data_IF_034911028787
#
_entry.id   IF_034911028787
#
_cell.length_a   1.000
_cell.length_b   1.000
_cell.length_c   1.000
_cell.angle_alpha   90.00
_cell.angle_beta   90.00
_cell.angle_gamma   90.00
#
_symmetry.space_group_name_H-M   'P 1'
#
loop_
_entity.id
_entity.type
_entity.pdbx_description
1 polymer ?
#
# COMPACT_ATOMS: atom_id res chain seq x y z
N UNK A 1 -31.16 7.79 12.23
CA UNK A 1 -32.18 8.67 11.33
C UNK A 1 -32.23 8.31 9.64
N UNK A 2 -31.44 9.00 8.86
CA UNK A 2 -31.11 8.84 7.82
C UNK A 2 -30.58 7.38 7.43
N UNK A 3 -29.93 6.18 7.21
CA UNK A 3 -29.67 5.16 7.54
C UNK A 3 -30.85 4.38 7.40
N UNK A 4 -32.05 4.34 8.48
CA UNK A 4 -33.23 3.83 8.71
C UNK A 4 -34.09 4.28 7.69
N UNK A 5 -34.43 5.42 6.84
CA UNK A 5 -34.82 6.48 6.27
C UNK A 5 -34.59 5.74 4.22
N UNK A 6 -33.32 5.38 4.66
CA UNK A 6 -32.92 4.75 3.03
C UNK A 6 -33.46 3.70 3.14
N UNK A 7 -33.32 2.59 3.89
CA UNK A 7 -33.80 0.62 4.17
C UNK A 7 -34.79 0.73 3.91
N UNK A 8 -35.90 1.39 4.33
CA UNK A 8 -37.36 1.40 4.42
C UNK A 8 -37.54 1.44 2.99
N UNK A 9 -37.13 3.02 2.70
CA UNK A 9 -37.80 3.35 1.17
C UNK A 9 -37.33 2.07 -0.22
N UNK A 10 -36.26 1.74 0.43
CA UNK A 10 -35.65 0.97 -0.59
C UNK A 10 -36.61 -0.75 -1.37
N UNK A 11 -36.70 -0.58 -2.35
CA UNK A 11 -37.13 -1.52 -3.31
C UNK A 11 -36.12 -2.33 -3.97
N UNK A 12 -35.85 -3.40 -3.50
CA UNK A 12 -34.68 -4.51 -4.60
C UNK A 12 -35.43 -4.05 -5.62
N UNK A 13 -34.54 -4.61 -6.39
CA UNK A 13 -34.96 -4.52 -8.08
C UNK A 13 -33.90 -6.17 -8.48
N UNK A 14 -32.65 -6.64 -7.99
CA UNK A 14 -32.33 -8.39 -7.81
C UNK A 14 -32.07 -8.77 -6.58
N UNK A 15 -31.39 -10.10 -6.97
CA UNK A 15 -31.06 -10.71 -5.34
C UNK A 15 -29.70 -10.05 -5.42
N UNK A 16 -29.28 -9.55 -5.73
CA UNK A 16 -27.90 -8.76 -4.76
C UNK A 16 -28.40 -7.59 -4.16
N UNK A 17 -29.45 -6.95 -4.46
CA UNK A 17 -30.00 -6.00 -3.70
C UNK A 17 -30.77 -6.55 -2.42
N UNK A 18 -31.34 -7.77 -3.07
CA UNK A 18 -32.07 -8.34 -1.63
C UNK A 18 -31.01 -8.42 -0.65
N UNK A 19 -30.32 -9.14 -0.72
CA UNK A 19 -29.04 -9.55 -0.07
C UNK A 19 -28.38 -8.34 0.90
N UNK A 20 -27.90 -7.30 0.06
CA UNK A 20 -27.46 -6.48 0.83
C UNK A 20 -28.82 -5.24 1.74
N UNK A 21 -30.29 -5.39 1.03
CA UNK A 21 -31.00 -5.02 1.78
C UNK A 21 -31.24 -5.50 3.27
N UNK A 22 -31.39 -7.25 3.19
CA UNK A 22 -31.38 -8.04 4.32
C UNK A 22 -30.18 -7.90 5.18
N UNK A 23 -29.26 -7.57 4.92
CA UNK A 23 -27.82 -7.25 5.64
C UNK A 23 -28.21 -5.86 6.46
N UNK A 24 -28.64 -4.97 5.60
CA UNK A 24 -29.01 -3.59 6.44
C UNK A 24 -29.82 -3.59 7.26
N UNK A 25 -31.27 -4.07 6.91
CA UNK A 25 -32.28 -4.12 7.69
C UNK A 25 -31.56 -4.99 9.34
N UNK A 26 -30.81 -6.14 9.10
CA UNK A 26 -30.09 -6.76 10.29
C UNK A 26 -29.01 -6.22 10.90
N UNK A 27 -28.20 -5.12 10.23
CA UNK A 27 -27.58 -4.05 10.74
C UNK A 27 -28.08 -2.92 11.74
N UNK A 28 -29.34 -2.68 10.58
CA UNK A 28 -29.90 -1.54 11.51
C UNK A 28 -31.31 -2.15 13.37
N UNK A 29 -31.11 -3.32 12.77
CA UNK A 29 -31.90 -4.24 14.16
C UNK A 29 -30.64 -4.01 15.21
N UNK A 30 -29.33 -4.49 15.18
CA UNK A 30 -28.30 -4.35 16.28
C UNK A 30 -27.96 -3.29 16.59
N UNK A 31 -27.94 -1.91 15.67
CA UNK A 31 -27.66 -0.85 16.38
C UNK A 31 -28.81 -0.37 16.79
N UNK A 32 -30.21 -0.84 16.57
CA UNK A 32 -31.46 -0.63 17.57
C UNK A 32 -31.20 -1.18 18.72
N UNK A 33 -30.77 -2.11 18.88
CA UNK A 33 -30.65 -2.90 20.26
C UNK A 33 -29.66 -2.56 20.96
N UNK A 34 -28.36 -1.95 20.83
CA UNK A 34 -27.39 -0.79 21.56
C UNK A 34 -28.43 0.53 22.09
N UNK A 35 -29.19 1.04 21.01
CA UNK A 35 -29.59 2.20 21.43
C UNK A 35 -30.70 1.86 22.29
N UNK A 36 -31.67 0.67 22.39
CA UNK A 36 -32.75 1.00 23.18
C UNK A 36 -32.25 -0.35 24.11
N UNK A 37 -31.39 -0.64 24.50
CA UNK A 37 -30.75 -1.43 25.85
C UNK A 37 -30.85 -2.93 25.89
N UNK A 38 -31.49 -3.12 24.87
CA UNK A 38 -32.15 -4.78 24.36
C UNK A 38 -30.96 -5.60 24.67
N UNK A 39 -29.73 -5.06 24.54
CA UNK A 39 -28.32 -5.81 24.48
C UNK A 39 -27.87 -5.73 26.03
N UNK A 40 -27.00 -6.80 26.72
CA UNK A 40 -26.66 -6.19 28.20
C UNK A 40 -25.33 -5.36 28.18
N UNK A 41 -25.26 -4.47 28.74
CA UNK A 41 -23.98 -3.74 28.93
C UNK A 41 -22.44 -4.18 28.71
N UNK A 42 -22.39 -5.74 29.09
CA UNK A 42 -21.15 -6.14 28.94
C UNK A 42 -20.82 -6.63 27.56
N UNK A 43 -21.77 -6.75 26.58
CA UNK A 43 -21.80 -7.22 25.32
C UNK A 43 -21.33 -5.71 24.48
N UNK A 44 -22.05 -4.82 24.85
CA UNK A 44 -21.86 -3.63 24.61
C UNK A 44 -20.50 -3.13 24.62
N UNK A 45 -19.94 -3.48 25.84
CA UNK A 45 -18.44 -3.05 26.25
C UNK A 45 -17.38 -3.74 25.51
N UNK A 46 -17.92 -5.27 24.87
CA UNK A 46 -16.91 -6.11 24.29
C UNK A 46 -17.02 -5.64 22.90
N UNK A 47 -18.22 -4.56 22.28
CA UNK A 47 -17.99 -4.48 20.46
C UNK A 47 -17.21 -3.33 20.98
N UNK A 48 -17.41 -2.40 21.46
CA UNK A 48 -17.02 -0.51 21.79
C UNK A 48 -15.69 -1.03 22.28
N UNK A 49 -14.66 -2.17 22.84
CA UNK A 49 -13.05 -2.29 23.09
C UNK A 49 -13.19 -2.81 22.11
N UNK A 50 -13.65 -2.91 21.06
CA UNK A 50 -13.18 -3.26 19.24
C UNK A 50 -13.16 -2.17 18.58
N UNK A 51 -13.18 -0.71 18.66
CA UNK A 51 -13.67 0.47 18.23
C UNK A 51 -11.74 0.99 18.09
N UNK A 52 -11.82 1.18 16.51
CA UNK A 52 -10.42 2.42 16.11
C UNK A 52 -11.29 3.14 15.83
N UNK A 53 -10.92 4.75 15.68
CA UNK A 53 -11.20 5.78 15.07
C UNK A 53 -10.66 5.48 13.74
N UNK A 54 -11.16 5.94 13.34
CA UNK A 54 -10.89 6.42 11.37
C UNK A 54 -9.54 7.12 11.31
N UNK A 55 -9.05 7.86 12.44
CA UNK A 55 -7.44 8.65 12.76
C UNK A 55 -6.40 7.47 12.80
N UNK A 56 -7.13 6.46 13.18
CA UNK A 56 -6.03 5.80 13.59
C UNK A 56 -6.02 4.30 12.20
N UNK A 57 -6.98 4.15 11.83
CA UNK A 57 -7.15 2.73 10.97
C UNK A 57 -7.63 2.78 9.35
N UNK A 58 -7.17 4.49 8.78
CA UNK A 58 -7.69 5.24 7.52
C UNK A 58 -9.03 4.19 6.68
N UNK A 59 -10.01 4.80 6.96
CA UNK A 59 -10.83 4.06 6.18
C UNK A 59 -10.91 3.90 4.73
N UNK A 60 -10.51 2.71 3.75
CA UNK A 60 -10.50 3.37 2.45
C UNK A 60 -12.13 3.80 1.41
N UNK A 61 -11.51 4.29 0.49
CA UNK A 61 -12.52 5.19 -0.10
C UNK A 61 -13.23 3.77 -0.77
N UNK A 62 -14.72 3.27 -0.95
CA UNK A 62 -14.76 2.23 -1.82
C UNK A 62 -14.53 2.61 -3.23
N UNK A 63 -14.42 1.36 -4.19
CA UNK A 63 -14.49 1.76 -5.70
C UNK A 63 -16.09 1.92 -6.36
N UNK A 64 -17.12 1.71 -5.55
CA UNK A 64 -18.44 2.47 -6.15
C UNK A 64 -18.30 4.14 -6.08
N UNK A 65 -16.98 4.24 -5.00
CA UNK A 65 -17.71 6.09 -5.29
C UNK A 65 -16.33 6.80 -5.75
N UNK A 66 -15.77 6.05 -6.63
CA UNK A 66 -14.75 6.41 -7.15
C UNK A 66 -14.84 7.20 -8.52
N UNK A 67 -14.63 8.55 -8.79
CA UNK A 67 -14.77 9.77 -9.67
C UNK A 67 -16.22 9.70 -9.84
N UNK A 68 -16.80 9.76 -8.93
CA UNK A 68 -18.24 9.81 -8.47
C UNK A 68 -18.74 11.34 -7.80
N UNK A 69 -19.08 12.32 -8.11
CA UNK A 69 -19.59 13.53 -7.07
C UNK A 69 -20.63 13.34 -6.31
N UNK A 70 -20.99 14.24 -5.25
CA UNK A 70 -22.00 14.02 -3.98
C UNK A 70 -23.51 14.39 -5.07
N UNK A 71 -23.59 15.52 -5.94
CA UNK A 71 -24.48 15.70 -6.64
C UNK A 71 -25.07 14.59 -7.69
N UNK A 72 -24.45 14.21 -7.86
CA UNK A 72 -24.42 12.64 -9.48
C UNK A 72 -25.00 11.72 -7.85
N UNK A 73 -24.06 11.28 -6.84
CA UNK A 73 -24.60 10.20 -5.84
C UNK A 73 -26.21 10.51 -5.56
N UNK A 74 -26.53 11.90 -5.16
CA UNK A 74 -27.85 12.13 -4.79
C UNK A 74 -28.98 12.40 -5.85
N UNK A 75 -28.54 13.04 -7.28
CA UNK A 75 -29.31 12.85 -8.31
C UNK A 75 -29.51 11.15 -8.93
N UNK A 76 -28.85 10.46 -8.89
CA UNK A 76 -29.04 9.18 -9.17
C UNK A 76 -29.73 8.48 -7.90
N UNK A 77 -30.98 7.59 -8.62
CA UNK A 77 -32.05 7.03 -7.82
C UNK A 77 -31.71 5.49 -7.18
N UNK A 78 -30.40 5.59 -6.91
CA UNK A 78 -29.28 4.52 -6.66
C UNK A 78 -29.13 4.41 -5.14
N UNK A 79 -30.21 3.59 -4.30
CA UNK A 79 -29.85 3.62 -3.14
C UNK A 79 -29.01 3.00 -2.63
N UNK A 80 -28.47 1.43 -3.43
CA UNK A 80 -26.80 1.65 -2.74
C UNK A 80 -25.75 1.88 -3.00
N UNK A 81 -25.51 3.26 -3.61
CA UNK A 81 -24.87 3.88 -3.79
C UNK A 81 -24.79 4.85 -2.95
N UNK A 82 -25.95 4.88 -2.19
CA UNK A 82 -26.14 6.35 -1.42
C UNK A 82 -25.96 5.76 0.27
N UNK A 83 -26.28 4.68 0.27
CA UNK A 83 -25.74 3.75 1.14
C UNK A 83 -24.52 3.53 1.75
N UNK A 84 -23.94 3.04 0.69
CA UNK A 84 -22.65 2.89 0.52
C UNK A 84 -21.25 4.33 0.97
N UNK A 85 -22.36 5.56 0.10
CA UNK A 85 -21.66 6.87 0.78
C UNK A 85 -21.80 7.31 2.08
N UNK A 86 -23.06 6.96 2.27
CA UNK A 86 -23.69 7.64 4.12
C UNK A 86 -22.86 6.68 5.08
N UNK A 87 -23.10 5.25 4.75
CA UNK A 87 -21.67 4.45 5.89
C UNK A 87 -20.18 4.82 5.50
N UNK A 88 -19.50 5.06 4.24
CA UNK A 88 -18.45 5.62 4.23
C UNK A 88 -18.05 7.05 5.05
N UNK A 89 -18.87 7.97 4.54
CA UNK A 89 -19.35 9.09 5.32
C UNK A 89 -18.95 9.23 6.90
N UNK A 90 -20.08 8.73 7.52
CA UNK A 90 -19.94 7.82 8.52
C UNK A 90 -19.12 7.20 9.45
N UNK A 91 -18.63 6.60 8.90
CA UNK A 91 -17.21 5.65 9.26
C UNK A 91 -15.90 6.57 9.34
N UNK A 92 -15.94 7.93 8.21
CA UNK A 92 -14.76 8.87 8.55
C UNK A 92 -14.86 10.15 10.07
N UNK A 93 -16.42 10.55 9.84
CA UNK A 93 -16.50 11.44 10.07
C UNK A 93 -17.06 11.36 11.42
N UNK A 94 -17.48 9.92 12.03
CA UNK A 94 -17.98 9.90 13.59
C UNK A 94 -17.38 9.29 14.75
N UNK A 95 -17.32 10.77 15.16
CA UNK A 95 -15.78 9.73 16.28
C UNK A 95 -16.82 9.83 17.71
N UNK A 96 -17.16 8.90 18.15
CA UNK A 96 -17.78 8.68 19.13
C UNK A 96 -16.80 8.62 20.50
N UNK A 97 -17.58 9.68 21.01
CA UNK A 97 -16.85 9.29 22.87
C UNK A 97 -17.48 8.27 23.77
N UNK A 98 -18.77 7.96 24.08
CA UNK A 98 -19.83 7.26 24.37
C UNK A 98 -19.68 5.74 23.87
N UNK A 99 -20.05 4.78 25.20
CA UNK A 99 -19.64 3.45 24.84
C UNK A 99 -20.38 2.75 23.74
N UNK A 100 -21.79 3.42 23.80
CA UNK A 100 -22.59 3.18 22.93
C UNK A 100 -22.48 3.06 21.45
N UNK A 101 -22.19 4.84 21.46
CA UNK A 101 -21.66 5.28 19.74
C UNK A 101 -20.20 4.38 19.52
N UNK A 102 -19.08 4.00 20.18
CA UNK A 102 -18.42 2.94 19.54
C UNK A 102 -19.11 2.00 19.58
N UNK A 103 -19.56 1.46 19.89
CA UNK A 103 -20.04 -0.25 19.85
C UNK A 103 -21.12 -0.50 18.28
N UNK A 104 -21.79 1.08 17.58
CA UNK A 104 -22.54 1.67 16.61
C UNK A 104 -21.63 1.51 15.82
N UNK A 105 -20.31 2.25 16.27
CA UNK A 105 -19.24 2.76 14.80
C UNK A 105 -18.74 1.20 14.38
N UNK A 106 -18.13 0.44 15.13
CA UNK A 106 -18.23 -0.97 15.16
C UNK A 106 -18.60 -2.07 14.42
N UNK A 107 -20.15 -2.17 14.49
CA UNK A 107 -21.55 -2.81 13.43
C UNK A 107 -21.42 -2.05 12.61
N UNK A 108 -21.16 -0.74 11.90
CA UNK A 108 -21.26 -0.30 10.95
C UNK A 108 -19.88 -0.47 10.33
N UNK A 109 -19.12 -0.44 10.96
CA UNK A 109 -17.52 -0.66 10.34
C UNK A 109 -17.52 -2.27 9.71
N UNK A 110 -17.73 -3.37 10.14
CA UNK A 110 -18.39 -5.05 10.31
C UNK A 110 -19.20 -4.98 9.20
N UNK A 111 -20.63 -3.82 8.99
CA UNK A 111 -21.20 -4.09 7.52
C UNK A 111 -20.18 -3.62 6.31
N UNK A 112 -19.88 -2.49 6.58
CA UNK A 112 -19.11 -1.47 5.75
C UNK A 112 -17.87 -2.73 5.11
N UNK A 113 -17.30 -3.65 5.77
CA UNK A 113 -16.46 -4.37 5.05
C UNK A 113 -16.45 -5.39 4.69
N UNK A 114 -17.69 -6.01 4.90
CA UNK A 114 -18.30 -7.41 4.62
C UNK A 114 -19.59 -7.20 3.64
N UNK A 115 -20.30 -6.20 3.50
CA UNK A 115 -21.05 -5.84 2.62
C UNK A 115 -21.13 -5.03 1.22
N UNK A 116 -20.42 -3.60 1.45
CA UNK A 116 -19.55 -2.55 0.66
C UNK A 116 -18.42 -3.17 -0.12
N UNK A 117 -17.62 -3.39 0.87
CA UNK A 117 -16.17 -3.57 0.07
C UNK A 117 -16.16 -4.94 -0.33
N UNK A 118 -16.37 -5.46 0.53
CA UNK A 118 -16.22 -7.48 0.22
C UNK A 118 -15.00 -7.76 1.33
N UNK A 119 -15.36 -9.16 1.34
CA UNK A 119 -14.79 -9.50 2.35
C UNK A 119 -13.26 -9.85 1.80
N UNK A 120 -12.90 -10.18 0.58
CA UNK A 120 -11.57 -10.02 -0.15
C UNK A 120 -10.98 -8.75 -0.13
N UNK A 121 -11.13 -8.03 0.38
CA UNK A 121 -10.96 -6.10 -0.01
C UNK A 121 -10.62 -5.56 1.43
N UNK A 122 -9.33 -5.00 1.16
CA UNK A 122 -8.83 -4.65 2.55
C UNK A 122 -10.08 -3.24 3.00
N UNK A 123 -10.61 -2.70 3.82
CA UNK A 123 -11.40 -1.97 4.20
C UNK A 123 -10.41 -0.88 4.54
N UNK A 124 -9.42 -0.78 5.15
CA UNK A 124 -9.18 0.36 5.64
C UNK A 124 -7.53 0.14 5.72
N UNK A 125 -6.58 0.91 5.79
CA UNK A 125 -5.46 1.36 5.83
C UNK A 125 -4.76 -0.02 6.52
N UNK A 126 -5.37 -0.19 7.77
CA UNK A 126 -4.95 -0.84 8.69
C UNK A 126 -4.75 -2.11 7.76
N UNK A 127 -5.99 -2.68 7.01
CA UNK A 127 -6.01 -4.42 6.78
C UNK A 127 -5.33 -4.20 5.56
N UNK A 128 -4.96 -3.19 4.70
CA UNK A 128 -3.82 -3.62 3.65
C UNK A 128 -2.70 -3.27 4.43
N UNK A 129 -2.06 -2.70 5.27
CA UNK A 129 -0.83 -2.94 6.12
C UNK A 129 -0.67 -4.60 6.70
N UNK A 130 -1.56 -4.73 7.38
CA UNK A 130 -1.30 -6.35 7.70
C UNK A 130 -1.39 -7.24 6.45
N UNK A 131 -2.06 -7.06 5.64
CA UNK A 131 -2.05 -7.85 4.01
C UNK A 131 -0.50 -7.92 3.35
N UNK A 132 0.02 -6.99 3.35
CA UNK A 132 1.27 -6.77 2.68
C UNK A 132 2.61 -7.17 3.72
N UNK A 133 2.21 -6.84 5.37
CA UNK A 133 2.99 -7.87 6.20
C UNK A 133 3.15 -8.87 5.88
N UNK A 134 2.01 -9.55 6.01
CA UNK A 134 1.96 -11.13 5.71
C UNK A 134 2.39 -11.31 4.76
N UNK A 135 2.19 -11.36 3.30
CA UNK A 135 2.98 -11.22 2.78
C UNK A 135 4.26 -11.26 2.25
N UNK A 136 4.81 -10.08 2.52
CA UNK A 136 6.21 -10.21 3.11
C UNK A 136 6.76 -11.58 3.85
N UNK A 137 6.13 -11.60 5.06
CA UNK A 137 6.15 -13.31 5.53
C UNK A 137 6.28 -14.04 4.67
N UNK A 138 5.24 -14.47 4.26
CA UNK A 138 4.83 -15.46 3.63
C UNK A 138 6.20 -15.86 2.38
N UNK A 139 6.61 -14.49 1.42
CA UNK A 139 7.99 -14.51 0.79
C UNK A 139 9.03 -15.06 1.14
N UNK A 140 8.95 -14.65 2.79
CA UNK A 140 10.42 -14.92 3.49
C UNK A 140 10.65 -16.18 3.86
N UNK A 141 9.36 -17.14 4.28
CA UNK A 141 9.51 -18.42 4.85
C UNK A 141 9.11 -19.43 3.85
N UNK A 142 8.97 -18.81 2.32
CA UNK A 142 8.98 -19.94 1.04
C UNK A 142 10.18 -19.78 0.76
N UNK A 143 11.34 -18.83 1.12
CA UNK A 143 12.79 -18.75 1.01
C UNK A 143 13.55 -19.01 1.94
N UNK A 144 13.74 -19.80 2.41
CA UNK A 144 14.71 -20.34 4.12
C UNK A 144 16.08 -19.68 3.14
N UNK A 145 16.60 -19.55 2.07
CA UNK A 145 18.08 -19.48 2.11
C UNK A 145 18.23 -17.98 2.36
N UNK A 146 17.55 -16.90 1.85
CA UNK A 146 17.26 -15.67 2.10
C UNK A 146 16.88 -15.50 3.56
N UNK A 147 16.35 -15.97 4.48
CA UNK A 147 15.67 -16.20 5.78
C UNK A 147 17.20 -16.71 6.61
N UNK A 148 17.52 -17.62 6.79
CA UNK A 148 18.75 -18.04 7.14
C UNK A 148 20.00 -17.05 6.95
N UNK A 149 20.50 -16.29 5.64
CA UNK A 149 21.15 -15.16 5.33
C UNK A 149 21.09 -13.72 5.96
N UNK A 150 19.38 -13.77 6.54
CA UNK A 150 19.53 -12.41 7.25
C UNK A 150 19.49 -12.36 8.31
N UNK A 151 19.90 -13.93 9.22
CA UNK A 151 20.45 -13.65 10.40
C UNK A 151 21.73 -13.25 10.73
N UNK A 152 22.48 -13.66 10.07
CA UNK A 152 24.03 -13.32 9.53
C UNK A 152 24.26 -12.84 8.85
N UNK A 153 23.33 -11.22 8.32
CA UNK A 153 23.60 -10.35 7.61
C UNK A 153 24.45 -9.21 8.63
N UNK A 154 25.20 -8.88 7.41
CA UNK A 154 26.39 -8.05 7.81
C UNK A 154 26.45 -6.82 6.54
N UNK A 155 25.94 -5.37 7.93
CA UNK A 155 26.07 -4.40 7.08
C UNK A 155 26.96 -3.79 5.95
N UNK A 156 26.06 -3.26 4.45
CA UNK A 156 27.17 -3.22 3.44
C UNK A 156 27.96 -1.84 3.57
N UNK A 157 28.95 -1.68 3.06
CA UNK A 157 29.27 -0.14 2.67
C UNK A 157 29.26 -0.18 1.46
N UNK A 158 28.92 1.24 0.95
CA UNK A 158 28.65 1.99 0.21
C UNK A 158 29.58 2.86 0.04
N UNK A 159 29.76 3.20 -1.54
CA UNK A 159 30.42 4.73 -1.42
C UNK A 159 29.75 5.46 -3.19
N UNK A 160 30.03 6.55 -3.53
CA UNK A 160 29.35 7.33 -4.42
C UNK A 160 30.41 7.38 -5.75
N UNK A 161 31.48 6.72 -5.83
CA UNK A 161 32.03 6.44 -7.10
C UNK A 161 31.21 5.10 -7.72
N UNK A 162 31.38 5.57 -9.47
CA UNK A 162 31.36 4.62 -9.70
C UNK A 162 32.39 3.21 -10.16
N UNK A 163 31.41 2.28 -10.35
CA UNK A 163 32.67 1.21 -10.28
C UNK A 163 33.58 1.10 -11.54
N UNK A 164 34.94 1.37 -11.27
CA UNK A 164 35.98 1.29 -12.02
C UNK A 164 36.55 -0.31 -11.27
N UNK A 165 36.49 -0.93 -12.36
CA UNK A 165 37.37 -2.39 -12.66
C UNK A 165 38.86 -2.54 -11.99
N UNK A 166 39.23 -0.99 -11.53
CA UNK A 166 40.56 -0.73 -11.44
C UNK A 166 41.30 -0.91 -9.45
N UNK A 167 41.91 -1.68 -9.27
CA UNK A 167 42.37 -2.26 -7.82
C UNK A 167 42.95 -0.86 -7.39
N UNK A 168 43.03 -0.17 -7.56
CA UNK A 168 43.18 1.59 -6.90
C UNK A 168 42.22 1.73 -5.35
N UNK A 169 43.01 0.97 -4.31
CA UNK A 169 42.81 0.81 -2.85
C UNK A 169 42.93 2.73 -2.46
N UNK A 170 42.79 3.01 -3.61
CA UNK A 170 43.27 4.64 -2.42
C UNK A 170 41.93 5.81 -2.23
N UNK A 171 40.69 5.33 -2.19
CA UNK A 171 39.78 6.08 -1.60
C UNK A 171 38.94 5.20 -0.37
N UNK A 172 39.24 5.91 0.69
CA UNK A 172 38.57 5.54 2.12
C UNK A 172 37.16 5.79 2.29
N UNK A 173 36.66 6.50 1.31
CA UNK A 173 35.30 7.43 1.78
C UNK A 173 33.86 6.33 1.97
N UNK A 174 34.56 4.98 2.24
CA UNK A 174 33.15 3.90 2.32
C UNK A 174 32.18 4.39 3.64
N UNK A 175 31.16 4.72 3.24
CA UNK A 175 29.95 5.01 4.42
C UNK A 175 29.46 3.43 4.74
N UNK A 176 28.33 3.89 5.46
CA UNK A 176 27.43 2.89 6.07
C UNK A 176 26.04 2.92 4.65
N UNK A 177 25.91 1.86 4.17
CA UNK A 177 24.85 2.02 3.09
C UNK A 177 23.69 2.25 3.63
N UNK A 178 23.38 1.38 4.68
CA UNK A 178 21.92 1.81 5.24
C UNK A 178 21.65 3.04 5.40
N UNK A 179 22.64 3.74 6.62
CA UNK A 179 22.60 4.80 7.05
C UNK A 179 22.46 5.77 6.14
N UNK A 180 23.52 5.66 5.12
CA UNK A 180 23.06 7.14 3.60
C UNK A 180 21.62 6.37 3.05
N UNK A 181 21.21 5.46 2.64
CA UNK A 181 19.88 5.73 2.30
C UNK A 181 18.66 5.58 3.52
N UNK A 182 18.78 5.45 4.35
CA UNK A 182 17.73 6.23 5.57
C UNK A 182 17.68 7.84 5.46
N UNK A 183 19.25 8.80 5.55
CA UNK A 183 19.59 9.92 5.13
C UNK A 183 18.88 10.49 3.67
N UNK A 184 19.40 9.33 3.02
CA UNK A 184 18.58 10.12 1.48
C UNK A 184 17.11 9.71 1.43
N UNK A 185 16.43 9.10 2.26
CA UNK A 185 14.68 8.77 2.35
C UNK A 185 14.40 9.80 3.00
N UNK A 186 15.21 10.36 4.20
CA UNK A 186 14.94 11.78 5.17
C UNK A 186 15.00 12.95 4.74
N UNK A 187 16.54 13.32 3.90
CA UNK A 187 16.25 14.78 3.44
C UNK A 187 15.76 15.39 2.40
N UNK A 188 14.80 14.84 2.06
CA UNK A 188 13.39 15.73 1.24
C UNK A 188 13.09 16.25 2.00
N UNK A 189 12.20 15.75 3.33
CA UNK A 189 11.46 16.40 4.00
C UNK A 189 11.79 17.76 4.36
N UNK A 190 12.60 18.32 3.94
CA UNK A 190 13.05 20.09 4.81
C UNK A 190 12.91 20.92 3.35
N UNK A 191 11.95 22.29 3.56
CA UNK A 191 11.96 23.01 2.72
C UNK A 191 12.46 23.34 1.55
N UNK A 192 11.85 23.32 0.40
CA UNK A 192 12.02 24.48 -0.80
C UNK A 192 13.05 23.09 -2.23
N UNK A 193 11.70 22.83 -2.16
CA UNK A 193 12.27 21.61 -4.06
C UNK A 193 10.94 21.92 -4.70
N UNK A 194 11.45 22.16 -5.76
CA UNK A 194 9.75 22.37 -7.02
C UNK A 194 9.58 20.56 -7.25
N UNK A 195 7.86 20.94 -7.47
CA UNK A 195 7.22 19.57 -7.57
C UNK A 195 8.21 18.44 -8.83
N UNK A 196 8.79 19.02 -9.22
CA UNK A 196 9.85 17.52 -10.10
C UNK A 196 10.83 17.13 -9.24
N UNK A 197 11.07 17.69 -8.52
CA UNK A 197 12.31 17.14 -7.03
C UNK A 197 11.85 16.28 -6.17
N UNK A 198 10.59 15.78 -6.06
CA UNK A 198 10.04 14.76 -5.65
C UNK A 198 10.08 13.91 -5.00
N UNK A 199 10.29 13.31 -6.36
CA UNK A 199 10.98 11.39 -7.18
C UNK A 199 12.05 11.06 -7.21
N UNK A 200 12.80 10.74 -5.88
CA UNK A 200 13.77 10.06 -5.27
C UNK A 200 14.16 8.42 -6.14
N UNK A 201 15.33 8.47 -7.03
CA UNK A 201 15.49 7.12 -7.81
C UNK A 201 16.81 7.43 -6.80
N UNK A 202 16.77 5.97 -6.52
CA UNK A 202 18.09 5.40 -5.76
C UNK A 202 18.56 4.16 -6.14
N UNK A 203 19.71 4.05 -7.06
CA UNK A 203 20.23 3.37 -8.22
C UNK A 203 21.59 2.55 -6.75
N UNK A 204 21.33 1.41 -6.31
CA UNK A 204 22.13 0.53 -5.90
C UNK A 204 23.21 -0.48 -6.80
N UNK A 205 24.15 -0.06 -7.11
CA UNK A 205 25.47 -0.71 -8.22
C UNK A 205 25.96 -1.32 -7.12
N UNK A 206 26.77 -2.88 -7.81
CA UNK A 206 27.72 -3.37 -7.25
C UNK A 206 28.21 -4.99 -8.02
N UNK A 207 29.02 -5.59 -7.79
CA UNK A 207 29.59 -7.15 -8.19
C UNK A 207 28.21 -8.22 -7.82
N UNK A 208 28.28 -8.78 -9.04
CA UNK A 208 27.40 -10.08 -8.64
C UNK A 208 27.70 -11.04 -7.19
N UNK A 209 27.05 -11.16 -6.39
CA UNK A 209 27.41 -11.55 -4.84
C UNK A 209 27.74 -11.11 -3.61
N UNK A 210 27.57 -9.35 -4.01
CA UNK A 210 27.94 -8.57 -3.21
C UNK A 210 26.76 -7.85 -1.90
N UNK A 211 25.77 -8.92 -1.90
CA UNK A 211 24.91 -8.60 -1.20
C UNK A 211 23.60 -7.64 -1.24
N UNK A 212 23.48 -7.23 -2.22
CA UNK A 212 22.39 -6.27 -2.87
C UNK A 212 20.99 -6.78 -2.50
N UNK A 213 20.88 -7.92 -2.70
CA UNK A 213 19.13 -8.73 -2.60
C UNK A 213 18.78 -8.29 -1.12
N UNK A 214 19.96 -9.31 -0.36
CA UNK A 214 20.05 -9.36 1.13
C UNK A 214 19.72 -8.17 1.77
N UNK A 215 20.78 -7.03 1.41
CA UNK A 215 20.80 -5.85 1.75
C UNK A 215 19.14 -5.31 1.40
N UNK A 216 18.61 -5.40 0.56
CA UNK A 216 16.98 -5.14 -0.08
C UNK A 216 15.94 -5.53 0.94
N UNK A 217 15.85 -7.10 1.46
CA UNK A 217 15.57 -7.68 2.14
C UNK A 217 15.70 -7.21 3.39
N UNK A 218 16.90 -7.46 4.26
CA UNK A 218 17.17 -6.27 5.39
C UNK A 218 16.50 -4.92 5.33
N UNK A 219 16.72 -3.98 4.55
CA UNK A 219 16.41 -2.53 4.58
C UNK A 219 14.60 -2.87 4.36
N UNK A 220 14.33 -3.23 3.84
CA UNK A 220 12.50 -3.28 3.83
C UNK A 220 11.87 -3.88 5.34
N UNK A 221 12.93 -5.41 5.95
CA UNK A 221 13.19 -5.36 7.11
C UNK A 221 12.43 -4.08 8.68
N UNK A 222 14.18 -3.20 8.17
CA UNK A 222 13.90 -2.15 9.17
C UNK A 222 13.12 -1.34 8.67
N UNK A 223 12.61 -0.71 7.45
CA UNK A 223 11.78 0.25 7.12
C UNK A 223 9.87 0.13 7.78
N UNK A 224 9.58 -1.53 7.27
CA UNK A 224 8.69 -2.22 8.24
C UNK A 224 8.11 -1.37 9.62
N UNK A 225 9.75 -1.72 10.15
CA UNK A 225 9.35 -0.94 11.84
C UNK A 225 9.66 0.48 12.18
N UNK A 226 10.26 0.79 11.30
CA UNK A 226 10.35 2.33 11.33
C UNK A 226 9.11 2.72 11.30
N UNK A 227 7.97 2.22 10.41
CA UNK A 227 6.40 2.28 9.88
C UNK A 227 5.76 2.21 10.98
N UNK A 228 6.17 0.94 11.62
CA UNK A 228 5.73 0.76 12.82
C UNK A 228 5.47 1.80 14.19
N UNK A 229 6.59 2.80 14.20
CA UNK A 229 7.07 3.41 15.11
C UNK A 229 6.28 4.63 14.20
N UNK A 230 5.62 5.13 13.82
CA UNK A 230 5.21 5.98 13.13
C UNK A 230 6.45 6.99 12.90
N UNK A 231 7.64 6.35 12.17
CA UNK A 231 8.98 7.30 12.17
C UNK A 231 8.98 7.11 10.49
N UNK A 232 8.33 7.28 9.50
CA UNK A 232 8.34 7.14 8.28
C UNK A 232 6.40 6.85 8.16
N UNK A 233 6.16 7.96 7.12
CA UNK A 233 4.84 7.75 6.32
C UNK A 233 5.12 6.54 5.07
N UNK A 234 6.02 6.32 4.26
CA UNK A 234 6.13 5.06 3.50
C UNK A 234 6.02 3.67 3.66
N UNK A 235 5.09 3.39 2.82
CA UNK A 235 5.14 1.67 3.33
C UNK A 235 6.29 1.31 2.08
N UNK A 236 6.46 0.48 2.50
CA UNK A 236 7.94 -0.25 1.96
C UNK A 236 7.67 -1.43 1.15
N UNK A 237 7.80 -1.90 0.13
CA UNK A 237 7.70 -3.26 -0.76
C UNK A 237 8.93 -3.36 -1.85
N UNK A 238 9.17 -4.80 -0.67
CA UNK A 238 10.33 -5.69 -1.69
C UNK A 238 9.37 -6.07 -3.25
N UNK A 239 9.84 -5.62 -4.21
CA UNK A 239 9.92 -6.53 -5.52
C UNK A 239 11.05 -6.38 -6.26
N UNK A 240 10.85 -8.36 -6.37
CA UNK A 240 11.50 -8.96 -7.47
C UNK A 240 11.66 -9.10 -9.16
N UNK A 241 12.11 -8.08 -9.01
CA UNK A 241 12.20 -7.61 -11.33
C UNK A 241 12.41 -8.92 -11.98
N UNK A 242 13.12 -9.66 -11.73
CA UNK A 242 13.03 -11.14 -12.53
C UNK A 242 11.41 -11.95 -11.98
N UNK A 243 10.94 -11.59 -10.88
CA UNK A 243 9.58 -12.61 -10.95
C UNK A 243 8.74 -12.22 -11.49
N UNK A 244 8.45 -10.73 -11.43
CA UNK A 244 7.26 -9.88 -11.77
C UNK A 244 7.24 -9.12 -13.08
N UNK A 245 8.92 -9.25 -14.10
CA UNK A 245 8.65 -8.52 -14.98
C UNK A 245 8.47 -9.52 -16.32
N UNK A 246 7.46 -8.81 -17.09
CA UNK A 246 6.72 -9.12 -18.31
C UNK A 246 6.99 -8.12 -19.23
N UNK A 247 7.32 -8.65 -19.91
CA UNK A 247 7.94 -7.92 -21.37
C UNK A 247 6.71 -7.16 -22.55
N UNK A 248 5.34 -7.75 -21.98
CA UNK A 248 4.06 -7.39 -22.70
C UNK A 248 3.49 -6.41 -22.25
N UNK A 249 3.66 -6.25 -20.06
CA UNK A 249 3.22 -5.53 -19.59
C UNK A 249 3.84 -4.74 -18.64
N UNK A 250 4.93 -3.80 -19.22
CA UNK A 250 6.03 -3.01 -18.06
C UNK A 250 5.30 -2.17 -17.27
N UNK A 251 4.58 -1.73 -18.32
CA UNK A 251 3.72 -0.20 -17.38
C UNK A 251 2.74 -0.80 -16.00
N UNK A 252 2.32 -2.16 -16.31
CA UNK A 252 2.15 -2.46 -14.76
C UNK A 252 2.84 -3.47 -13.77
N UNK A 253 3.90 -3.05 -13.90
CA UNK A 253 5.10 -4.08 -12.83
C UNK A 253 4.56 -3.91 -11.65
N UNK A 254 4.58 -2.57 -11.04
CA UNK A 254 4.02 -2.42 -9.65
C UNK A 254 2.62 -3.02 -9.50
N UNK A 255 1.94 -2.91 -10.21
CA UNK A 255 0.77 -3.31 -10.08
C UNK A 255 0.36 -4.72 -10.01
N UNK A 256 1.00 -5.56 -10.75
CA UNK A 256 1.49 -7.52 -10.91
C UNK A 256 2.39 -7.61 -9.74
N UNK A 257 3.34 -6.54 -9.45
CA UNK A 257 4.11 -6.93 -7.91
C UNK A 257 3.28 -6.95 -6.86
N UNK A 258 2.16 -5.78 -6.47
CA UNK A 258 1.16 -5.65 -5.57
C UNK A 258 -0.16 -6.94 -5.86
N UNK A 259 -0.50 -7.19 -6.66
CA UNK A 259 -1.20 -8.35 -6.88
C UNK A 259 -1.12 -9.91 -6.54
N UNK A 260 0.75 -9.65 -6.91
CA UNK A 260 1.05 -11.43 -6.30
C UNK A 260 1.22 -11.15 -4.89
N UNK A 261 1.51 -9.80 -4.29
CA UNK A 261 1.19 -9.80 -2.64
C UNK A 261 -0.75 -9.98 -2.21
N UNK A 262 -0.89 -10.20 -3.19
CA UNK A 262 -2.61 -10.58 -2.54
C UNK A 262 -3.65 -9.18 -2.72
N UNK A 263 -3.09 -8.22 -3.22
CA UNK A 263 -3.63 -6.92 -3.31
C UNK A 263 -4.83 -7.18 -4.57
N UNK A 264 -6.11 -6.86 -4.56
CA UNK A 264 -7.21 -6.82 -5.44
C UNK A 264 -6.68 -5.87 -6.63
N UNK A 265 -6.93 -5.68 -7.67
CA UNK A 265 -6.96 -4.93 -9.16
C UNK A 265 -7.60 -3.74 -9.07
N UNK A 266 -8.62 -3.64 -8.69
CA UNK A 266 -9.72 -2.33 -8.17
C UNK A 266 -9.19 -1.93 -6.92
N UNK A 267 -8.48 -2.22 -5.93
CA UNK A 267 -8.16 -1.24 -4.79
C UNK A 267 -6.59 -0.74 -5.28
N UNK A 268 -5.99 -0.90 -6.53
CA UNK A 268 -4.51 -0.76 -6.43
C UNK A 268 -4.64 0.81 -6.88
N UNK A 269 -5.57 1.32 -7.96
CA UNK A 269 -5.56 2.59 -8.10
C UNK A 269 -5.92 3.82 -6.35
N UNK A 270 -7.41 2.87 -5.84
CA UNK A 270 -7.27 3.70 -4.68
C UNK A 270 -5.70 4.24 -3.44
N UNK A 271 -5.01 2.86 -3.55
CA UNK A 271 -4.20 3.07 -2.93
C UNK A 271 -2.65 4.26 -3.38
N UNK A 272 -3.09 3.60 -4.87
CA UNK A 272 -2.06 4.86 -5.95
C UNK A 272 -2.06 6.42 -5.47
N UNK A 273 -3.25 6.53 -5.43
CA UNK A 273 -3.87 7.97 -4.89
C UNK A 273 -3.61 8.64 -3.70
N UNK A 274 -3.81 8.05 -3.04
CA UNK A 274 -3.65 7.68 -1.50
C UNK A 274 -2.56 7.48 -0.87
N UNK A 275 -1.81 6.50 -0.50
CA UNK A 275 -0.26 6.04 0.07
C UNK A 275 0.69 6.42 -0.38
N UNK A 276 1.71 6.74 0.13
CA UNK A 276 2.62 6.66 -0.05
C UNK A 276 3.97 5.88 0.18
N UNK A 277 4.50 5.31 -1.23
CA UNK A 277 5.52 3.85 -1.27
C UNK A 277 6.71 4.44 -1.09
N UNK A 278 8.02 3.05 -0.61
CA UNK A 278 8.73 2.76 -0.75
C UNK A 278 9.29 1.44 -1.67
N UNK A 279 9.58 1.74 -2.75
CA UNK A 279 9.65 0.88 -3.64
C UNK A 279 11.04 -0.16 -3.92
N UNK A 280 11.16 -0.80 -3.30
CA UNK A 280 12.89 -1.72 -3.52
C UNK A 280 12.69 -2.87 -4.90
N UNK A 281 12.94 -2.05 -5.82
CA UNK A 281 12.99 -2.80 -6.82
C UNK A 281 14.91 -3.65 -7.37
N UNK A 282 14.65 -5.17 -7.03
CA UNK A 282 15.73 -5.74 -7.28
C UNK A 282 16.18 -6.38 -8.26
N UNK A 283 16.98 -6.74 -8.89
CA UNK A 283 17.63 -7.69 -9.70
C UNK A 283 17.30 -6.87 -11.25
N UNK A 284 17.66 -5.48 -11.51
CA UNK A 284 17.09 -4.88 -12.42
C UNK A 284 18.36 -5.84 -13.71
N UNK A 285 19.68 -5.59 -13.68
CA UNK A 285 20.14 -6.52 -14.60
C UNK A 285 20.02 -7.90 -15.12
N UNK A 286 18.73 -8.99 -14.07
CA UNK A 286 18.81 -10.07 -14.58
C UNK A 286 17.35 -9.75 -16.16
N UNK A 287 17.02 -8.59 -15.58
CA UNK A 287 15.77 -8.57 -16.80
C UNK A 287 16.18 -7.28 -17.89
N UNK A 288 17.46 -7.07 -17.80
CA UNK A 288 18.32 -6.63 -18.59
C UNK A 288 17.89 -6.35 -20.03
N UNK A 289 18.07 -7.48 -20.58
CA UNK A 289 18.52 -8.39 -21.72
C UNK A 289 17.26 -8.03 -22.88
N UNK A 290 16.17 -8.72 -21.75
CA UNK A 290 14.44 -8.52 -22.14
C UNK A 290 14.02 -7.14 -22.70
N UNK A 291 14.40 -6.70 -21.18
CA UNK A 291 14.01 -4.81 -21.23
C UNK A 291 14.50 -3.96 -22.67
N UNK A 292 15.76 -4.38 -22.61
CA UNK A 292 16.44 -3.53 -23.79
C UNK A 292 16.30 -4.05 -25.70
N UNK A 293 15.70 -5.34 -25.32
CA UNK A 293 15.22 -5.64 -26.87
C UNK A 293 13.89 -5.46 -27.12
N UNK A 294 13.21 -4.64 -26.24
CA UNK A 294 11.94 -4.88 -26.42
C UNK A 294 11.42 -3.32 -26.94
N UNK A 295 10.86 -2.83 -28.07
CA UNK A 295 10.70 -1.56 -28.99
C UNK A 295 9.81 -0.98 -28.25
N UNK A 296 10.32 -0.18 -27.05
CA UNK A 296 9.28 0.40 -26.59
C UNK A 296 9.59 2.17 -26.81
N UNK A 297 8.76 2.77 -27.36
CA UNK A 297 8.82 4.29 -27.10
C UNK A 297 9.83 4.88 -25.96
N UNK A 298 9.34 4.64 -24.95
CA UNK A 298 9.92 4.94 -23.92
C UNK A 298 11.02 4.70 -23.45
N UNK A 299 11.94 5.59 -23.95
CA UNK A 299 13.89 5.55 -23.13
C UNK A 299 14.13 4.67 -22.06
N UNK A 300 13.66 5.35 -20.73
CA UNK A 300 14.04 5.50 -19.69
C UNK A 300 13.21 4.52 -18.50
N UNK A 301 13.73 4.09 -17.76
CA UNK A 301 12.87 2.73 -17.21
C UNK A 301 11.72 3.07 -16.18
N UNK A 302 12.19 4.60 -15.51
CA UNK A 302 11.17 5.49 -14.28
C UNK A 302 9.63 4.92 -15.61
N UNK A 303 9.87 6.20 -16.60
CA UNK A 303 8.70 6.70 -17.39
C UNK A 303 8.10 4.78 -18.02
N UNK A 304 9.23 4.10 -18.26
CA UNK A 304 8.42 2.72 -18.98
C UNK A 304 7.87 1.88 -18.25
N UNK A 305 7.99 1.48 -16.71
CA UNK A 305 7.24 1.27 -15.48
C UNK A 305 6.41 1.92 -14.99
N UNK A 306 5.80 3.15 -15.40
CA UNK A 306 5.03 3.70 -14.70
C UNK A 306 5.10 4.52 -13.86
N UNK A 307 6.58 4.83 -13.09
CA UNK A 307 6.56 5.05 -11.42
C UNK A 307 6.24 6.22 -11.42
N UNK A 308 6.32 7.20 -12.50
CA UNK A 308 5.67 8.57 -12.48
C UNK A 308 4.05 8.73 -11.78
N UNK A 309 3.61 7.45 -11.65
CA UNK A 309 1.94 7.46 -11.29
C UNK A 309 1.68 6.76 -10.02
N UNK A 310 3.00 6.80 -9.12
CA UNK A 310 2.99 6.47 -7.77
C UNK A 310 3.79 7.54 -7.10
N UNK A 311 2.94 8.25 -5.82
CA UNK A 311 3.52 8.42 -4.90
C UNK A 311 4.84 7.64 -4.09
N UNK A 312 6.28 7.50 -4.77
CA UNK A 312 6.68 6.73 -4.26
C UNK A 312 8.56 6.98 -4.15
N UNK A 313 9.55 7.08 -3.15
CA UNK A 313 10.41 6.91 -3.79
C UNK A 313 11.06 5.35 -3.97
N UNK A 314 11.98 5.45 -4.56
CA UNK A 314 12.44 4.14 -5.71
C UNK A 314 13.84 3.57 -5.34
N UNK A 315 14.20 2.31 -4.88
CA UNK A 315 15.92 1.69 -5.02
C UNK A 315 15.25 0.76 -5.93
N UNK A 316 16.60 0.98 -6.71
CA UNK A 316 16.72 -0.23 -7.97
C UNK A 316 18.14 -0.98 -7.50
N UNK A 317 18.33 -1.93 -7.91
CA UNK A 317 19.24 -2.66 -7.77
C UNK A 317 19.97 -3.20 -8.82
N UNK A 318 21.22 -3.22 -9.21
CA UNK A 318 21.82 -3.61 -9.95
C UNK A 318 23.30 -4.17 -10.88
N UNK A 319 23.42 -5.05 -11.84
CA UNK A 319 25.05 -4.84 -12.05
C UNK A 319 25.67 -3.39 -11.82
N UNK A 320 26.68 -3.55 -11.36
CA UNK A 320 27.99 -2.45 -12.35
C UNK A 320 27.80 -2.42 -13.74
N UNK A 321 27.58 -1.28 -14.65
CA UNK A 321 27.29 -0.84 -15.50
C UNK A 321 26.17 -1.19 -16.62
N UNK A 322 25.24 -1.84 -15.87
CA UNK A 322 23.72 -1.66 -16.52
C UNK A 322 23.24 -0.68 -16.36
N UNK A 323 22.63 0.37 -15.76
CA UNK A 323 22.29 1.68 -15.52
C UNK A 323 23.31 2.73 -15.50
N UNK A 324 23.14 3.77 -16.13
CA UNK A 324 24.18 4.70 -16.14
C UNK A 324 22.99 6.01 -15.57
N UNK A 325 23.66 7.35 -14.92
CA UNK A 325 22.42 8.11 -14.56
C UNK A 325 21.80 8.82 -16.06
N UNK A 326 22.11 8.68 -17.28
CA UNK A 326 21.22 8.75 -18.71
C UNK A 326 20.57 8.39 -18.74
N UNK A 327 20.29 6.72 -18.32
CA UNK A 327 19.06 5.91 -18.40
C UNK A 327 17.90 6.00 -17.32
N UNK A 328 18.43 7.70 -16.94
CA UNK A 328 16.96 7.77 -16.01
C UNK A 328 16.69 9.08 -15.53
N UNK A 329 17.16 9.72 -16.70
CA UNK A 329 16.11 10.87 -17.04
C UNK A 329 14.99 11.72 -17.03
N UNK A 330 14.60 12.10 -16.07
CA UNK A 330 13.01 12.37 -15.73
C UNK A 330 12.46 13.35 -16.96
#
# INVERSE_FOLDING_TARGET
HLFYEQIRAWKPNNQLEDELKQASDETLTKINDIICEWIDMKEIKKIANRYKPNSEIRILKPTQLKGINDEEINSKNDIKLKLTKFVYDQLCKFNPKEMKGKAIYVILFEYFKKHITGEMNPASYLDLISILKESKKQELEEDTTILQALETYIPLQANDYPYIDDNDNKRSDSYDCHQHIINLLEEEEEEKKTEQQKKQVIILQGKSGSGKSLFCRNLEGMLWESYKNNSTMFVPIYISLPRCYNELNEKQIISQALQMKQINKEIIDIIRENMSFVFILDGFDEIFDKYNKNDNDKRYFYDRFNLNEWNAKIIVTCRSHVLNDEDIKQ
#
